data_IF_409181670857
#
_entry.id   IF_409181670857
#
_cell.length_a   1.000
_cell.length_b   1.000
_cell.length_c   1.000
_cell.angle_alpha   90.00
_cell.angle_beta   90.00
_cell.angle_gamma   90.00
#
_symmetry.space_group_name_H-M   'P 1'
#
loop_
_entity.id
_entity.type
_entity.pdbx_description
1 polymer ?
#
# COMPACT_ATOMS: atom_id res chain seq x y z
N UNK A 1 7.39 19.23 1.51
CA UNK A 1 5.64 18.83 2.30
C UNK A 1 4.90 17.90 1.08
N UNK A 2 4.98 16.41 1.31
CA UNK A 2 4.54 15.63 0.96
C UNK A 2 2.76 15.69 0.14
N UNK A 3 2.61 15.65 -1.02
CA UNK A 3 1.52 15.89 -1.67
C UNK A 3 1.45 14.28 -1.86
N UNK A 4 0.10 13.97 -1.55
CA UNK A 4 -0.54 12.32 -2.62
C UNK A 4 -1.46 13.14 -3.46
N UNK A 5 -2.02 12.18 -4.59
CA UNK A 5 -2.25 12.67 -5.88
C UNK A 5 -2.90 11.71 -6.11
N UNK A 6 -3.97 11.55 -6.20
CA UNK A 6 -5.22 10.44 -6.76
C UNK A 6 -5.03 10.40 -8.44
N UNK A 7 -4.77 9.67 -8.66
CA UNK A 7 -4.09 9.72 -10.33
C UNK A 7 -4.49 8.62 -11.00
N UNK A 8 -5.37 7.73 -10.66
CA UNK A 8 -6.47 6.75 -10.76
C UNK A 8 -6.28 6.30 -12.42
N UNK A 9 -6.21 7.36 -13.10
CA UNK A 9 -6.50 7.10 -14.79
C UNK A 9 -5.79 8.92 -15.47
N UNK A 10 -4.79 8.43 -16.40
CA UNK A 10 -4.46 9.22 -17.30
C UNK A 10 -5.35 9.73 -18.00
N UNK A 11 -5.71 8.73 -18.75
CA UNK A 11 -7.14 9.18 -19.84
C UNK A 11 -8.32 10.18 -18.99
N UNK A 12 -8.47 10.86 -19.93
CA UNK A 12 -9.17 12.13 -19.23
C UNK A 12 -10.55 11.84 -19.16
N UNK A 13 -11.35 11.31 -19.90
CA UNK A 13 -13.11 9.88 -20.24
C UNK A 13 -12.87 8.96 -18.51
N UNK A 14 -12.19 8.39 -18.77
CA UNK A 14 -11.81 7.12 -17.50
C UNK A 14 -11.52 8.38 -16.32
N UNK A 15 -10.86 9.09 -16.17
CA UNK A 15 -10.49 10.04 -15.31
C UNK A 15 -11.81 10.86 -14.65
N UNK A 16 -12.46 11.45 -15.61
CA UNK A 16 -13.84 12.05 -15.46
C UNK A 16 -15.02 10.73 -14.68
N UNK A 17 -15.08 9.88 -15.39
CA UNK A 17 -15.83 8.91 -14.53
C UNK A 17 -15.88 8.64 -13.56
N UNK A 18 -14.29 8.17 -12.98
CA UNK A 18 -13.95 7.64 -11.50
C UNK A 18 -13.66 8.86 -10.90
N UNK A 19 -13.55 9.65 -10.52
CA UNK A 19 -14.15 10.73 -10.04
C UNK A 19 -15.27 11.90 -10.09
N UNK A 20 -15.95 10.88 -10.91
CA UNK A 20 -17.41 12.00 -11.01
C UNK A 20 -17.62 13.23 -11.18
N UNK A 21 -16.56 14.30 -11.95
CA UNK A 21 -15.93 15.23 -12.01
C UNK A 21 -15.45 15.30 -13.95
N UNK A 22 -16.29 16.50 -14.19
CA UNK A 22 -15.91 16.57 -15.63
C UNK A 22 -14.79 17.41 -15.51
N UNK A 23 -14.10 17.90 -14.65
CA UNK A 23 -12.75 18.34 -14.40
C UNK A 23 -11.44 17.82 -14.01
N UNK A 24 -12.09 16.71 -14.11
CA UNK A 24 -11.20 15.54 -13.66
C UNK A 24 -9.93 15.13 -14.48
N UNK A 25 -9.68 15.35 -15.99
CA UNK A 25 -9.10 14.80 -17.23
C UNK A 25 -8.39 16.06 -17.04
N UNK A 26 -8.63 17.59 -17.03
CA UNK A 26 -7.96 18.47 -16.91
C UNK A 26 -7.04 19.10 -16.19
N UNK A 27 -7.37 17.78 -14.44
CA UNK A 27 -6.74 18.42 -13.50
C UNK A 27 -5.38 17.84 -13.36
N UNK A 28 -5.12 17.05 -14.52
CA UNK A 28 -3.89 16.90 -14.27
C UNK A 28 -2.54 17.73 -14.99
N UNK A 29 -3.06 18.71 -15.64
CA UNK A 29 -2.16 19.96 -15.48
C UNK A 29 -1.82 20.40 -14.50
N UNK A 30 -1.97 20.42 -13.31
CA UNK A 30 -1.51 20.31 -11.41
C UNK A 30 -0.80 19.86 -11.28
N UNK A 31 -0.65 18.60 -11.96
CA UNK A 31 0.44 17.70 -11.36
C UNK A 31 1.64 18.46 -12.14
N UNK A 32 1.46 18.68 -13.52
CA UNK A 32 2.25 19.32 -14.01
C UNK A 32 3.15 20.55 -13.50
N UNK A 33 2.41 20.96 -13.08
CA UNK A 33 2.61 22.23 -12.35
C UNK A 33 3.31 22.13 -10.89
N UNK A 34 3.27 21.48 -10.19
CA UNK A 34 3.60 20.78 -8.78
C UNK A 34 5.11 19.98 -9.05
N UNK A 35 5.26 19.30 -10.23
CA UNK A 35 6.35 18.82 -10.51
C UNK A 35 7.40 19.97 -10.98
N UNK A 36 6.89 21.08 -11.71
CA UNK A 36 7.99 21.94 -12.33
C UNK A 36 8.01 23.10 -11.34
N UNK A 37 7.55 23.26 -10.10
CA UNK A 37 8.11 23.99 -8.95
C UNK A 37 8.51 23.05 -7.87
N UNK A 38 9.01 21.87 -8.26
CA UNK A 38 9.94 20.79 -7.39
C UNK A 38 9.68 20.10 -6.23
N UNK A 39 7.76 20.48 -6.50
CA UNK A 39 7.50 19.66 -5.26
C UNK A 39 7.40 18.21 -5.28
N UNK A 40 7.85 17.81 -4.33
CA UNK A 40 7.54 15.88 -4.18
C UNK A 40 6.03 15.55 -3.81
N UNK A 41 6.01 14.86 -5.23
CA UNK A 41 4.60 14.33 -5.40
C UNK A 41 4.52 13.03 -5.36
N UNK A 42 3.67 12.52 -4.67
CA UNK A 42 3.43 10.68 -4.53
C UNK A 42 1.59 10.49 -5.22
N UNK A 43 1.69 9.57 -6.28
CA UNK A 43 0.95 9.45 -7.14
C UNK A 43 0.20 8.20 -6.28
N UNK A 44 -1.18 8.23 -6.30
CA UNK A 44 -1.68 7.11 -6.17
C UNK A 44 -2.61 6.67 -7.48
N UNK A 45 -2.73 5.41 -7.54
CA UNK A 45 -3.73 4.35 -8.63
C UNK A 45 -4.39 3.56 -8.32
N UNK A 46 -5.88 4.00 -8.02
CA UNK A 46 -6.66 2.90 -7.32
C UNK A 46 -7.14 1.86 -8.33
N UNK A 47 -6.57 0.78 -8.45
CA UNK A 47 -7.66 0.22 -9.81
C UNK A 47 -8.85 -0.53 -9.43
N UNK A 48 -9.87 -0.26 -10.13
CA UNK A 48 -11.36 -0.91 -9.94
C UNK A 48 -11.40 -1.53 -10.94
N UNK A 49 -11.85 -3.02 -11.30
CA UNK A 49 -11.50 -3.94 -12.11
C UNK A 49 -12.79 -3.60 -13.33
N UNK A 50 -12.42 -4.11 -14.18
CA UNK A 50 -13.56 -3.27 -15.63
C UNK A 50 -13.49 -1.70 -15.79
N UNK A 51 -12.90 -1.09 -14.93
CA UNK A 51 -12.94 0.01 -14.89
C UNK A 51 -11.68 0.77 -15.63
N UNK A 52 -10.30 1.03 -15.00
CA UNK A 52 -9.34 1.25 -15.02
C UNK A 52 -7.97 0.37 -14.73
N UNK A 53 -8.14 -1.08 -15.05
CA UNK A 53 -7.49 -2.44 -15.19
C UNK A 53 -7.16 -2.51 -16.82
N UNK A 54 -6.51 -3.21 -17.03
CA UNK A 54 -5.85 -3.84 -18.51
C UNK A 54 -4.96 -2.69 -18.84
N UNK A 55 -5.48 -2.68 -20.26
CA UNK A 55 -5.04 -1.88 -20.88
C UNK A 55 -5.43 0.06 -20.29
N UNK A 56 -6.10 -0.03 -19.35
CA UNK A 56 -6.05 1.34 -19.04
C UNK A 56 -5.14 1.65 -18.06
N UNK A 57 -4.72 1.00 -17.12
CA UNK A 57 -3.09 0.85 -16.40
C UNK A 57 -2.02 0.81 -17.26
N UNK A 58 -2.44 -0.43 -18.05
CA UNK A 58 -0.92 -0.14 -19.06
C UNK A 58 -0.69 1.52 -19.87
N UNK A 59 -1.53 2.19 -20.00
CA UNK A 59 -1.89 3.75 -20.79
C UNK A 59 -1.46 4.39 -19.67
N UNK A 60 -2.21 4.21 -18.47
CA UNK A 60 -1.86 5.28 -16.67
C UNK A 60 0.09 5.05 -16.75
N UNK A 61 0.21 4.09 -16.78
CA UNK A 61 1.70 3.44 -16.69
C UNK A 61 2.79 4.11 -17.56
N UNK A 62 2.52 4.07 -18.76
CA UNK A 62 3.04 4.83 -20.04
C UNK A 62 3.28 6.14 -19.83
N UNK A 63 1.98 6.72 -19.52
CA UNK A 63 2.06 8.15 -19.53
C UNK A 63 2.86 8.48 -17.99
N UNK A 64 3.06 8.11 -17.49
CA UNK A 64 3.78 7.74 -15.86
C UNK A 64 5.11 7.86 -16.26
N UNK A 65 5.13 6.65 -17.35
CA UNK A 65 6.53 6.67 -17.92
C UNK A 65 7.36 8.39 -18.69
N UNK A 66 6.49 8.56 -19.83
CA UNK A 66 6.48 9.73 -20.89
C UNK A 66 6.13 10.60 -20.28
N UNK A 67 5.43 11.35 -19.19
CA UNK A 67 5.78 12.56 -18.80
C UNK A 67 6.22 12.86 -16.79
N UNK A 68 5.91 11.84 -16.29
CA UNK A 68 6.06 11.92 -15.13
C UNK A 68 7.12 11.50 -14.26
N UNK A 69 8.35 10.95 -14.73
CA UNK A 69 9.19 10.20 -13.86
C UNK A 69 9.55 11.05 -12.69
N UNK A 70 9.52 12.27 -13.21
CA UNK A 70 9.84 13.19 -11.40
C UNK A 70 8.88 12.99 -10.39
N UNK A 71 7.94 12.26 -10.71
CA UNK A 71 7.54 11.44 -9.13
C UNK A 71 8.14 11.07 -8.72
N UNK A 72 8.21 11.45 -6.78
CA UNK A 72 8.84 10.66 -6.34
C UNK A 72 8.54 9.22 -5.94
N UNK A 73 7.03 8.63 -6.38
CA UNK A 73 6.54 7.48 -6.39
C UNK A 73 5.28 7.31 -7.12
N UNK A 74 4.78 6.11 -7.27
CA UNK A 74 3.58 5.81 -7.92
C UNK A 74 3.19 4.46 -6.98
N UNK A 75 2.14 4.47 -5.91
CA UNK A 75 1.37 3.00 -5.69
C UNK A 75 0.39 3.06 -6.34
N UNK A 76 0.25 1.75 -7.11
CA UNK A 76 -1.07 1.40 -7.68
C UNK A 76 -1.24 -0.20 -6.41
N UNK A 77 -2.80 1.03 -5.94
CA UNK A 77 -3.64 0.17 -4.70
C UNK A 77 -5.30 -0.46 -5.43
N UNK A 78 -5.85 -1.91 -4.39
CA UNK A 78 -6.59 -2.19 -4.98
C UNK A 78 -7.81 -1.48 -4.09
N UNK A 79 -8.80 -1.34 -5.01
CA UNK A 79 -10.21 -0.92 -4.44
C UNK A 79 -10.72 -1.44 -3.28
N UNK A 80 -10.52 -0.78 -2.42
CA UNK A 80 -11.29 -1.51 -1.23
C UNK A 80 -12.64 -1.02 -0.87
N UNK A 81 -13.70 -2.19 -0.95
CA UNK A 81 -15.10 -1.61 -0.73
C UNK A 81 -15.80 -2.28 0.52
N UNK A 82 -16.14 -0.84 0.90
CA UNK A 82 -16.86 -0.78 2.17
C UNK A 82 -17.92 -1.73 2.15
N UNK A 83 -18.66 -2.34 3.66
CA UNK A 83 -19.92 -3.13 3.09
C UNK A 83 -21.17 -2.26 3.11
N UNK A 84 -21.06 -0.74 3.05
CA UNK A 84 -21.65 0.46 2.97
C UNK A 84 -21.90 0.77 1.53
N UNK A 85 -21.36 0.29 0.43
CA UNK A 85 -21.38 0.90 -0.67
C UNK A 85 -22.04 0.55 -1.69
N UNK A 86 -23.25 1.00 -2.08
CA UNK A 86 -23.91 1.45 -2.86
C UNK A 86 -23.90 1.29 -4.67
N UNK A 87 -22.09 1.24 -5.02
CA UNK A 87 -21.90 1.03 -6.09
C UNK A 87 -21.67 -0.21 -6.43
N UNK A 88 -22.48 -0.69 -7.86
CA UNK A 88 -22.78 -2.29 -8.10
C UNK A 88 -21.39 -2.43 -9.00
N UNK A 89 -20.81 -1.65 -9.33
CA UNK A 89 -20.21 -2.00 -10.15
C UNK A 89 -18.11 -1.90 -9.42
N UNK A 90 -18.51 -1.66 -8.00
CA UNK A 90 -16.92 -1.85 -6.68
C UNK A 90 -17.08 -2.95 -6.70
N UNK A 91 -16.03 -3.80 -7.16
CA UNK A 91 -15.81 -5.58 -6.55
C UNK A 91 -14.52 -5.32 -5.88
N UNK A 92 -14.09 -6.58 -5.25
CA UNK A 92 -12.99 -6.69 -5.07
C UNK A 92 -12.20 -7.35 -6.33
N UNK A 93 -10.71 -7.02 -6.53
CA UNK A 93 -10.33 -8.23 -7.55
C UNK A 93 -10.08 -9.07 -7.00
N UNK A 94 -10.28 -10.33 -8.24
CA UNK A 94 -9.64 -11.84 -8.20
C UNK A 94 -8.50 -12.20 -7.54
N UNK A 95 -8.20 -13.30 -8.03
CA UNK A 95 -7.09 -13.88 -7.87
C UNK A 95 -6.15 -13.67 -9.35
N UNK A 96 -6.97 -13.82 -9.88
CA UNK A 96 -6.11 -13.38 -11.30
C UNK A 96 -6.00 -12.21 -11.81
N UNK A 97 -7.48 -11.45 -11.67
CA UNK A 97 -7.17 -10.05 -11.99
C UNK A 97 -6.23 -9.32 -11.08
N UNK A 98 -5.57 -9.80 -9.63
CA UNK A 98 -4.63 -9.12 -8.80
C UNK A 98 -3.29 -9.49 -9.66
N UNK A 99 -2.92 -10.92 -9.99
CA UNK A 99 -2.11 -11.29 -10.81
C UNK A 99 -1.82 -10.42 -12.01
N UNK A 100 -2.95 -10.03 -13.11
CA UNK A 100 -2.76 -9.50 -14.61
C UNK A 100 -1.89 -7.70 -13.88
N UNK A 101 -2.55 -6.83 -12.78
CA UNK A 101 -2.25 -6.50 -12.15
C UNK A 101 -0.98 -6.12 -11.95
N UNK A 102 -0.39 -7.06 -11.16
CA UNK A 102 1.36 -7.80 -10.95
C UNK A 102 1.70 -7.60 -11.65
N UNK A 103 1.68 -8.26 -13.18
CA UNK A 103 2.11 -8.58 -14.30
C UNK A 103 2.46 -6.97 -15.01
N UNK A 104 1.22 -6.48 -14.83
CA UNK A 104 1.51 -5.09 -15.55
C UNK A 104 2.38 -3.88 -14.68
N UNK A 105 2.38 -3.84 -13.68
CA UNK A 105 3.78 -3.12 -12.38
C UNK A 105 4.98 -3.40 -12.59
N UNK A 106 5.51 -4.67 -12.47
CA UNK A 106 6.45 -5.36 -12.83
C UNK A 106 7.23 -5.11 -13.88
N UNK A 107 6.09 -5.42 -14.91
CA UNK A 107 6.48 -4.55 -16.16
C UNK A 107 7.28 -3.00 -16.60
N UNK A 108 6.67 -2.54 -16.02
CA UNK A 108 6.53 -1.20 -15.91
C UNK A 108 7.77 -0.46 -14.53
N UNK A 109 7.85 -1.23 -13.71
CA UNK A 109 8.93 -1.12 -12.59
C UNK A 109 10.22 -1.41 -13.09
N UNK A 110 10.38 -2.30 -14.56
CA UNK A 110 11.32 -2.82 -14.98
C UNK A 110 11.89 -1.64 -16.45
N UNK A 111 11.19 -1.20 -17.06
CA UNK A 111 11.02 -0.38 -17.89
C UNK A 111 11.56 0.89 -17.14
N UNK A 112 11.04 1.10 -16.02
CA UNK A 112 11.44 2.56 -15.50
C UNK A 112 12.73 2.37 -14.74
N UNK A 113 13.00 1.46 -14.20
CA UNK A 113 14.65 1.21 -13.36
C UNK A 113 15.67 1.24 -14.30
N UNK A 114 15.58 0.45 -15.26
CA UNK A 114 16.56 0.49 -16.42
C UNK A 114 16.07 2.21 -16.74
N UNK A 115 15.74 3.01 -16.94
CA UNK A 115 16.19 4.15 -17.32
C UNK A 115 16.27 5.29 -16.23
N UNK A 116 16.06 5.29 -15.36
CA UNK A 116 16.03 6.15 -13.87
C UNK A 116 16.94 5.87 -13.31
N UNK A 117 16.83 4.62 -12.96
CA UNK A 117 18.28 3.68 -12.27
C UNK A 117 17.45 3.25 -10.59
N UNK A 118 15.60 3.65 -10.71
CA UNK A 118 15.30 3.63 -9.19
C UNK A 118 13.61 3.07 -10.04
N UNK A 119 12.79 2.27 -8.79
CA UNK A 119 11.94 2.26 -8.65
C UNK A 119 10.73 3.31 -8.05
N UNK A 120 10.10 3.97 -9.29
CA UNK A 120 8.96 4.83 -8.70
C UNK A 120 7.40 4.13 -8.67
N UNK A 121 7.43 3.25 -9.61
CA UNK A 121 5.78 2.16 -9.20
C UNK A 121 5.84 1.02 -8.83
N UNK A 122 5.16 1.19 -7.57
CA UNK A 122 4.86 0.08 -6.63
C UNK A 122 3.56 -0.73 -6.71
N UNK A 123 3.13 -1.86 -6.51
CA UNK A 123 1.75 -2.42 -6.03
C UNK A 123 1.52 -2.65 -4.40
N UNK A 124 0.54 -2.18 -3.91
CA UNK A 124 0.98 -2.43 -2.50
C UNK A 124 0.56 -3.82 -2.27
N UNK A 125 1.08 -4.33 -1.34
CA UNK A 125 0.86 -5.64 -0.60
C UNK A 125 -0.53 -6.15 -0.89
N UNK A 126 -1.29 -6.06 -0.89
CA UNK A 126 -2.32 -6.71 -0.52
C UNK A 126 -2.33 -7.38 -2.09
N UNK A 127 -2.14 -6.42 -3.33
CA UNK A 127 -2.12 -7.48 -4.49
C UNK A 127 -1.27 -9.03 -4.53
N UNK A 128 -0.23 -9.12 -3.63
CA UNK A 128 0.56 -10.02 -3.52
C UNK A 128 -0.35 -11.10 -2.99
N UNK A 129 -0.66 -10.39 -1.67
CA UNK A 129 -1.63 -11.87 -0.86
C UNK A 129 -2.87 -11.83 -1.24
N UNK A 130 -3.43 -11.44 -2.31
CA UNK A 130 -4.73 -11.68 -3.28
C UNK A 130 -4.01 -12.60 -4.20
N UNK A 131 -3.26 -12.21 -4.65
CA UNK A 131 -2.50 -12.96 -6.32
C UNK A 131 -1.98 -14.56 -5.74
N UNK A 132 -1.72 -14.33 -4.09
CA UNK A 132 -1.24 -15.94 -3.40
C UNK A 132 0.93 -15.75 -4.07
N UNK A 133 0.69 -14.63 -4.62
CA UNK A 133 2.58 -14.44 -4.55
C UNK A 133 3.15 -14.05 -3.59
N UNK A 134 4.72 -14.32 -3.22
CA UNK A 134 5.45 -13.84 -2.14
C UNK A 134 5.47 -12.53 -2.39
N UNK A 135 5.51 -11.35 -1.37
CA UNK A 135 5.71 -10.25 -0.91
C UNK A 135 7.50 -9.97 -1.52
N UNK A 136 7.38 -8.76 -2.70
CA UNK A 136 9.08 -8.15 -3.04
C UNK A 136 9.94 -8.53 -1.89
N UNK A 137 11.27 -8.36 -2.30
CA UNK A 137 12.61 -8.59 -1.00
C UNK A 137 12.27 -6.88 -0.57
N UNK A 138 13.26 -6.61 0.68
CA UNK A 138 13.07 -5.35 1.29
C UNK A 138 13.83 -4.13 -0.13
N UNK A 139 14.87 -4.44 -0.96
CA UNK A 139 15.81 -4.14 -1.44
C UNK A 139 14.63 -3.72 -2.90
N UNK A 140 13.60 -3.78 -2.91
CA UNK A 140 12.53 -3.27 -4.00
C UNK A 140 12.00 -1.99 -3.71
N UNK A 141 11.57 -2.00 -2.31
CA UNK A 141 10.82 -0.55 -1.73
C UNK A 141 11.86 0.60 -1.26
N UNK A 142 12.84 0.79 -2.07
CA UNK A 142 13.66 1.66 -2.16
C UNK A 142 13.75 2.35 -0.60
N UNK A 143 13.02 3.16 0.39
CA UNK A 143 12.67 3.83 1.49
C UNK A 143 11.65 3.89 2.40
N UNK A 144 11.14 2.88 1.70
CA UNK A 144 9.74 2.59 2.12
C UNK A 144 8.42 4.06 2.40
N UNK A 145 8.81 5.20 0.94
CA UNK A 145 8.15 6.01 1.04
C UNK A 145 6.43 6.12 1.20
N UNK A 146 6.05 4.98 0.79
CA UNK A 146 4.65 4.60 0.31
C UNK A 146 3.93 3.72 1.48
N UNK A 147 4.60 3.70 2.66
CA UNK A 147 3.88 2.50 3.45
C UNK A 147 2.25 2.95 4.18
N UNK A 148 2.19 3.96 4.18
CA UNK A 148 0.98 4.37 4.53
C UNK A 148 -0.09 4.14 3.02
N UNK A 149 -0.08 3.38 1.96
CA UNK A 149 -0.53 3.18 0.94
C UNK A 149 -0.69 1.34 0.66
N UNK A 150 0.04 1.15 1.61
CA UNK A 150 0.29 -0.40 1.81
C UNK A 150 1.64 -1.26 1.10
N UNK A 151 2.49 -0.42 0.82
CA UNK A 151 3.42 -0.68 -0.28
C UNK A 151 4.66 -1.16 1.03
N UNK A 152 5.45 -2.03 1.35
CA UNK A 152 6.08 -2.77 2.06
C UNK A 152 6.11 -2.81 3.61
N UNK A 153 4.62 -3.18 3.78
CA UNK A 153 3.98 -3.08 5.69
C UNK A 153 4.52 -4.17 5.47
N UNK A 154 4.03 -5.41 4.98
CA UNK A 154 4.39 -6.98 5.07
C UNK A 154 6.05 -6.70 5.79
N UNK A 155 6.66 -6.84 4.71
CA UNK A 155 7.91 -6.45 5.45
C UNK A 155 8.84 -5.54 6.10
N UNK A 156 8.14 -4.62 6.18
CA UNK A 156 8.14 -3.70 7.72
C UNK A 156 7.89 -4.65 8.79
N UNK A 157 6.76 -5.05 9.21
CA UNK A 157 6.20 -5.33 10.09
C UNK A 157 6.96 -7.51 10.65
N UNK A 158 7.41 -7.75 9.26
CA UNK A 158 8.28 -8.80 9.27
C UNK A 158 9.83 -8.85 9.93
N UNK A 159 10.85 -7.47 9.50
CA UNK A 159 12.22 -6.69 10.45
C UNK A 159 11.71 -6.04 11.29
N UNK A 160 10.72 -5.67 11.85
CA UNK A 160 10.34 -4.98 13.67
C UNK A 160 10.18 -6.58 14.22
N UNK A 161 9.63 -7.48 13.62
CA UNK A 161 9.25 -8.60 14.28
C UNK A 161 10.37 -9.49 14.58
N UNK A 162 11.22 -9.23 13.71
CA UNK A 162 12.52 -10.05 13.79
C UNK A 162 13.43 -9.32 14.47
N UNK A 163 13.29 -8.18 14.93
CA UNK A 163 14.57 -7.28 15.87
C UNK A 163 15.37 -6.76 14.71
N UNK A 164 15.43 -7.04 13.03
CA UNK A 164 16.24 -6.30 12.55
C UNK A 164 16.48 -4.63 12.67
N UNK A 165 15.65 -4.09 13.12
CA UNK A 165 14.99 -2.11 12.79
C UNK A 165 15.22 -2.25 14.40
N UNK A 166 16.01 -1.42 14.98
CA UNK A 166 15.86 -1.06 16.54
C UNK A 166 14.75 0.10 16.84
N UNK A 167 14.66 1.25 15.54
CA UNK A 167 13.29 1.50 15.68
C UNK A 167 12.70 1.58 15.11
N UNK A 168 11.00 1.70 15.04
CA UNK A 168 10.15 1.42 13.99
C UNK A 168 10.03 2.67 12.58
N UNK A 169 10.37 2.07 11.53
CA UNK A 169 10.89 2.85 10.43
C UNK A 169 9.59 4.01 10.96
N UNK A 170 10.05 5.46 10.58
CA UNK A 170 9.35 6.46 10.35
C UNK A 170 7.68 7.01 11.49
N UNK A 171 8.05 6.43 12.19
CA UNK A 171 6.71 6.16 12.92
C UNK A 171 6.73 6.97 14.43
N UNK A 172 6.58 8.35 14.41
CA UNK A 172 5.97 8.78 15.57
C UNK A 172 4.39 8.10 15.70
N UNK A 173 3.74 7.31 14.49
CA UNK A 173 2.82 6.37 14.53
C UNK A 173 2.83 5.54 13.78
N UNK A 174 3.20 4.35 14.11
CA UNK A 174 3.41 2.81 13.51
C UNK A 174 1.94 2.60 13.54
N UNK A 175 1.88 1.57 12.40
CA UNK A 175 0.33 1.01 12.07
C UNK A 175 -0.21 0.91 13.10
N UNK A 176 0.18 0.40 14.50
CA UNK A 176 -0.43 0.88 15.76
C UNK A 176 -0.97 1.76 15.84
N UNK A 177 -0.33 2.93 15.93
CA UNK A 177 -0.04 3.96 16.59
C UNK A 177 -1.36 5.20 15.96
N UNK A 178 -1.65 4.80 14.72
CA UNK A 178 -2.90 4.84 14.11
C UNK A 178 -4.10 4.83 14.82
N UNK A 179 -4.22 3.71 15.12
CA UNK A 179 -5.30 2.82 16.23
C UNK A 179 -5.69 4.13 17.15
N UNK A 180 -4.49 4.91 18.00
CA UNK A 180 -3.99 5.69 19.01
C UNK A 180 -4.65 6.33 18.97
N UNK A 181 -4.83 7.09 17.06
CA UNK A 181 -5.11 8.12 16.87
C UNK A 181 -6.93 8.15 16.73
N UNK A 182 -7.14 7.08 17.12
CA UNK A 182 -8.82 6.93 17.20
C UNK A 182 -8.98 7.78 18.25
N UNK A 183 -10.36 8.75 18.41
CA UNK A 183 -10.92 10.02 19.23
C UNK A 183 -11.07 8.71 20.89
N UNK A 184 -10.42 9.37 21.83
CA UNK A 184 -10.08 8.95 23.30
C UNK A 184 -11.74 7.69 23.40
N UNK A 185 -12.63 8.22 23.20
CA UNK A 185 -14.10 7.67 23.44
C UNK A 185 -14.23 6.39 22.51
N UNK A 186 -13.94 5.24 23.06
CA UNK A 186 -14.79 3.76 22.73
C UNK A 186 -13.70 3.10 22.63
N UNK A 187 -12.41 3.63 21.64
CA UNK A 187 -11.60 2.31 21.25
C UNK A 187 -10.30 2.21 21.68
N UNK A 188 -9.57 3.22 23.04
CA UNK A 188 -8.90 2.90 23.83
C UNK A 188 -8.74 2.22 24.67
N UNK A 189 -8.43 0.45 24.21
CA UNK A 189 -7.63 0.27 25.55
C UNK A 189 -6.68 1.12 26.01
N UNK A 190 -6.64 1.54 27.24
CA UNK A 190 -6.14 2.29 27.89
C UNK A 190 -4.53 1.73 28.47
N UNK A 191 -3.85 2.15 27.36
CA UNK A 191 -2.31 2.07 27.50
C UNK A 191 -1.97 2.72 28.88
N UNK A 192 -2.12 2.07 29.48
CA UNK A 192 -1.56 2.82 31.24
C UNK A 192 0.01 2.82 30.60
N UNK A 193 0.31 3.99 30.56
CA UNK A 193 1.45 4.36 30.45
C UNK A 193 2.83 3.58 31.81
N UNK A 194 1.80 3.08 32.62
CA UNK A 194 3.04 2.34 33.52
C UNK A 194 3.29 0.83 33.24
N UNK A 195 4.38 0.46 32.98
CA UNK A 195 4.93 -0.73 32.77
C UNK A 195 4.72 -2.40 33.44
N UNK A 196 3.17 -1.78 34.40
CA UNK A 196 3.11 -2.92 35.32
C UNK A 196 1.94 -4.16 35.36
N UNK A 197 1.60 -3.76 34.10
CA UNK A 197 0.74 -5.12 33.33
C UNK A 197 1.72 -5.84 32.79
N UNK A 198 2.68 -6.52 33.46
CA UNK A 198 2.99 -7.40 32.83
C UNK A 198 2.21 -8.58 33.41
N UNK A 199 1.32 -8.72 32.00
CA UNK A 199 0.54 -10.10 32.06
C UNK A 199 1.68 -11.45 32.08
N UNK A 200 1.49 -11.58 33.67
CA UNK A 200 2.60 -12.93 34.00
C UNK A 200 1.68 -14.21 33.27
N UNK A 201 2.00 -13.65 32.04
CA UNK A 201 1.41 -15.27 31.76
C UNK A 201 2.16 -16.67 31.96
N UNK A 202 1.55 -17.83 32.66
CA UNK A 202 2.01 -18.64 33.07
C UNK A 202 3.07 -19.10 32.18
N UNK A 203 3.80 -19.35 32.08
CA UNK A 203 4.62 -19.63 30.56
C UNK A 203 4.36 -20.95 29.31
N UNK A 204 3.21 -21.34 30.08
CA UNK A 204 2.65 -22.62 29.21
C UNK A 204 1.30 -22.14 29.05
N UNK A 205 0.50 -20.94 29.16
CA UNK A 205 -0.46 -20.27 28.24
C UNK A 205 -0.58 -20.57 27.17
N UNK A 206 -1.27 -20.94 26.10
CA UNK A 206 -1.46 -20.51 24.89
C UNK A 206 -2.05 -19.09 24.65
N UNK A 207 -1.30 -18.51 23.71
CA UNK A 207 -1.55 -17.15 23.18
C UNK A 207 -2.25 -16.79 21.70
N UNK A 208 -3.64 -16.87 21.85
CA UNK A 208 -4.17 -16.05 20.96
C UNK A 208 -3.62 -15.53 19.92
N UNK A 209 -4.01 -15.00 18.95
CA UNK A 209 -3.69 -13.94 17.84
C UNK A 209 -5.31 -14.21 17.08
N UNK A 210 -5.44 -12.67 17.47
CA UNK A 210 -6.67 -12.44 16.23
C UNK A 210 -6.31 -11.83 15.44
N UNK A 211 -6.50 -11.61 14.12
CA UNK A 211 -6.38 -11.15 13.29
C UNK A 211 -7.24 -11.69 11.69
N UNK A 212 -6.95 -10.66 10.31
CA UNK A 212 -7.98 -11.07 9.18
C UNK A 212 -6.90 -12.12 8.34
N UNK A 213 -7.72 -12.71 7.20
CA UNK A 213 -7.10 -13.20 6.70
C UNK A 213 -5.94 -12.84 6.10
N UNK A 214 -5.48 -12.05 5.65
CA UNK A 214 -4.19 -11.27 5.33
C UNK A 214 -3.44 -11.27 6.01
N UNK A 215 -3.57 -10.90 7.83
CA UNK A 215 -2.83 -11.03 8.71
C UNK A 215 -2.29 -12.28 9.01
N UNK A 216 -3.38 -13.43 8.98
CA UNK A 216 -2.99 -14.85 9.03
C UNK A 216 -2.19 -14.90 8.30
N UNK A 217 -1.80 -14.67 6.99
CA UNK A 217 -0.92 -15.20 5.80
C UNK A 217 0.67 -14.57 6.05
N UNK A 218 0.25 -13.47 7.15
CA UNK A 218 1.63 -13.02 7.35
C UNK A 218 2.55 -13.72 8.55
N UNK A 219 1.59 -13.69 9.59
CA UNK A 219 1.80 -13.73 11.00
C UNK A 219 2.32 -15.53 11.10
N UNK A 220 1.61 -16.89 10.40
CA UNK A 220 1.55 -17.70 10.54
C UNK A 220 3.01 -18.27 10.18
N UNK A 221 3.81 -17.71 9.09
CA UNK A 221 5.02 -17.89 9.04
C UNK A 221 6.01 -17.70 10.11
N UNK A 222 6.11 -16.34 10.46
CA UNK A 222 6.49 -15.51 11.78
C UNK A 222 6.57 -16.78 13.01
N UNK A 223 4.74 -17.09 13.46
CA UNK A 223 5.10 -17.59 14.42
C UNK A 223 5.37 -18.80 14.60
N UNK A 224 5.69 -19.40 13.52
CA UNK A 224 6.34 -21.01 13.45
C UNK A 224 7.96 -20.65 13.20
N UNK A 225 8.27 -19.42 12.83
CA UNK A 225 9.28 -19.80 13.29
C UNK A 225 10.32 -19.41 14.63
N UNK A 226 9.17 -18.54 15.76
CA UNK A 226 9.63 -18.73 16.95
C UNK A 226 9.51 -19.99 17.40
N UNK A 227 8.61 -21.26 17.08
CA UNK A 227 8.39 -22.63 17.74
C UNK A 227 9.51 -23.48 17.36
N UNK A 228 10.46 -22.93 16.76
CA UNK A 228 11.60 -23.71 16.31
C UNK A 228 12.74 -23.64 17.03
N UNK A 229 12.84 -22.30 17.59
CA UNK A 229 13.99 -21.79 18.41
C UNK A 229 14.36 -21.63 19.92
N UNK A 230 13.33 -22.98 20.60
CA UNK A 230 13.83 -23.77 21.55
C UNK A 230 14.91 -25.41 21.44
#
# INVERSE_FOLDING_TARGET
>A
QMCIRDSHATDSQVRNEMLRNRRGGPSLRWLDELLRHGIEVHGQVVVCPDINDGLILEDTLCTIYERYLSLKSVCVVPLGVSKHSHEKRMRPHTQVEALQVLEIVEKWQDIIKRQIGRNIVHAADEYYLVAGRPIPDTSEYDNFDMYEDGVGIVRTFEREFTGEVDEPTNTAAGFFAWVDGAPPEGYRATRNPEPNLVFRTKRKSPIGFLTGEYGAQTLEPLIKSLDRSD
#
